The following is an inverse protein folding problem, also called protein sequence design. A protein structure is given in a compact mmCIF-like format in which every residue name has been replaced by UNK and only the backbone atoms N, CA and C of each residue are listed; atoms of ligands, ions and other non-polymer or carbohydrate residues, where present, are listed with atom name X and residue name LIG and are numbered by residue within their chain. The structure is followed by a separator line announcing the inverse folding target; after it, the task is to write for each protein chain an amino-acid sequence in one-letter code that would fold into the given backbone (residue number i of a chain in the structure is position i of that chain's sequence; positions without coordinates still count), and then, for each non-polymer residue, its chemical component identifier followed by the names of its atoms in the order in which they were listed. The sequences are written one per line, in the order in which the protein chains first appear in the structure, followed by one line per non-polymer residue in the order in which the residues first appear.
data_IF_817098897427
#
_entry.id   IF_817098897427
#
_cell.length_a   1.000
_cell.length_b   1.000
_cell.length_c   1.000
_cell.angle_alpha   90.00
_cell.angle_beta   90.00
_cell.angle_gamma   90.00
#
_symmetry.space_group_name_H-M   'P 1'
#
loop_
_entity.id
_entity.type
_entity.pdbx_description
1 polymer ?
#
# COMPACT_ATOMS: atom_id res chain seq x y z
N UNK A 1 9.46 7.32 13.39
CA UNK A 1 9.00 6.23 14.71
C UNK A 1 8.71 4.92 13.84
N UNK A 2 10.01 3.78 13.48
CA UNK A 2 9.47 2.82 12.94
C UNK A 2 8.67 1.58 13.63
N UNK A 3 7.97 0.40 12.78
CA UNK A 3 6.85 -0.17 13.92
C UNK A 3 7.88 -1.50 13.93
N UNK A 4 8.31 -1.89 14.88
CA UNK A 4 8.75 -3.51 14.74
C UNK A 4 7.46 -4.59 13.82
N UNK A 5 8.12 -5.45 13.98
CA UNK A 5 7.25 -6.54 13.48
C UNK A 5 6.49 -7.15 14.08
N UNK A 6 6.36 -7.12 15.64
CA UNK A 6 5.87 -7.16 16.93
C UNK A 6 4.54 -6.37 16.99
N UNK A 7 5.17 -5.30 16.74
CA UNK A 7 3.92 -3.56 17.19
C UNK A 7 3.28 -3.71 16.04
N UNK A 8 3.13 -3.93 14.75
CA UNK A 8 2.72 -4.30 13.82
C UNK A 8 1.45 -5.39 13.89
N UNK A 9 2.25 -6.58 14.91
CA UNK A 9 0.90 -7.53 14.91
C UNK A 9 0.17 -7.12 15.52
N UNK A 10 0.85 -6.50 17.13
CA UNK A 10 -0.24 -5.98 18.06
C UNK A 10 -1.32 -5.08 17.47
N UNK A 11 -0.91 -3.87 16.55
CA UNK A 11 -1.64 -3.08 15.62
C UNK A 11 -2.57 -3.56 15.07
N UNK A 12 -2.29 -4.81 14.17
CA UNK A 12 -3.21 -5.37 13.37
C UNK A 12 -4.56 -6.18 14.42
N UNK A 13 -4.14 -6.85 15.38
CA UNK A 13 -5.13 -7.55 16.59
C UNK A 13 -6.34 -6.51 17.21
N UNK A 14 -5.27 -5.15 17.38
CA UNK A 14 -6.51 -3.84 17.59
C UNK A 14 -7.30 -3.52 16.56
N UNK A 15 -7.00 -3.69 15.80
CA UNK A 15 -7.57 -3.20 14.37
C UNK A 15 -6.87 -1.55 14.26
N UNK A 16 -6.24 -1.18 14.58
CA UNK A 16 -5.40 0.57 14.31
C UNK A 16 -5.04 0.17 12.73
N UNK A 17 -4.42 -1.14 12.75
CA UNK A 17 -3.67 -1.53 11.56
C UNK A 17 -4.70 -2.15 10.35
N UNK A 18 -4.93 -2.03 9.34
CA UNK A 18 -6.03 -3.48 8.93
C UNK A 18 -5.22 -3.86 7.58
N UNK A 19 -4.57 -5.10 7.41
CA UNK A 19 -3.62 -5.38 6.03
C UNK A 19 -4.90 -6.65 5.85
N UNK A 20 -5.73 -6.94 4.27
CA UNK A 20 -5.87 -7.92 3.90
C UNK A 20 -5.95 -7.66 2.07
N UNK A 21 -5.61 -8.84 1.83
CA UNK A 21 -5.46 -10.40 2.74
C UNK A 21 -3.97 -10.37 3.40
N UNK A 22 -3.94 -10.66 4.58
CA UNK A 22 -2.67 -10.37 5.46
C UNK A 22 -2.06 -12.10 4.86
N UNK A 23 -0.74 -11.96 5.34
CA UNK A 23 0.21 -13.45 5.28
C UNK A 23 1.28 -13.07 5.83
N UNK A 24 1.72 -13.69 7.17
CA UNK A 24 2.81 -13.71 7.56
C UNK A 24 4.50 -13.95 7.01
N UNK A 25 4.12 -14.29 5.79
CA UNK A 25 5.31 -14.71 4.71
C UNK A 25 5.57 -13.31 4.39
N UNK A 26 5.11 -12.07 4.05
CA UNK A 26 4.93 -10.57 4.00
C UNK A 26 5.64 -10.30 4.73
N UNK A 27 6.04 -10.58 6.00
CA UNK A 27 6.25 -9.38 7.28
C UNK A 27 7.19 -9.76 7.70
N UNK A 28 7.94 -8.62 7.83
CA UNK A 28 9.63 -7.87 7.95
C UNK A 28 10.01 -7.68 9.18
N UNK A 29 11.29 -7.68 9.84
CA UNK A 29 11.51 -7.17 11.25
C UNK A 29 10.82 -5.43 11.42
N UNK A 30 10.62 -4.57 10.42
CA UNK A 30 10.01 -3.50 10.16
C UNK A 30 9.62 -3.21 9.03
N UNK A 31 8.76 -3.90 8.38
CA UNK A 31 8.07 -3.51 7.53
C UNK A 31 7.38 -4.77 6.85
N UNK A 32 6.15 -4.53 5.92
CA UNK A 32 5.09 -5.54 5.39
C UNK A 32 5.24 -5.47 3.91
N UNK A 33 5.61 -6.61 2.97
CA UNK A 33 6.00 -6.59 1.93
C UNK A 33 4.27 -6.38 0.57
N UNK A 34 4.32 -6.15 -0.07
CA UNK A 34 2.98 -5.71 -0.64
C UNK A 34 3.31 -6.50 -2.12
N UNK A 35 1.72 -6.31 -2.56
CA UNK A 35 1.34 -7.16 -3.98
C UNK A 35 1.18 -6.45 -4.70
N UNK A 36 1.54 -5.85 -5.95
CA UNK A 36 0.64 -5.44 -7.13
C UNK A 36 -0.38 -5.43 -7.73
N UNK A 37 -1.44 -5.12 -7.91
CA UNK A 37 -2.24 -5.16 -8.43
C UNK A 37 -2.79 -4.95 -9.65
N UNK A 38 -3.94 -6.23 -10.53
CA UNK A 38 -4.19 -6.31 -11.56
C UNK A 38 -4.45 -4.65 -12.67
N UNK A 39 -4.59 -3.88 -12.00
CA UNK A 39 -5.31 -2.85 -12.58
C UNK A 39 -4.40 -1.48 -12.36
N UNK A 40 -4.40 -1.27 -13.73
CA UNK A 40 -3.14 -0.35 -14.21
C UNK A 40 -3.97 0.87 -14.75
N UNK A 41 -3.52 2.11 -14.42
CA UNK A 41 -4.05 3.48 -14.82
C UNK A 41 -2.81 3.96 -16.07
N UNK A 42 -3.72 4.36 -17.61
CA UNK A 42 -2.76 5.00 -18.19
C UNK A 42 -3.18 6.26 -18.70
N UNK A 43 -2.27 6.94 -18.98
CA UNK A 43 -2.27 8.33 -19.34
C UNK A 43 -2.98 8.61 -21.32
N UNK A 44 -4.35 8.94 -21.43
CA UNK A 44 -4.85 9.09 -22.44
C UNK A 44 -4.00 10.34 -23.54
N UNK A 45 -2.78 10.53 -24.03
CA UNK A 45 -2.26 11.47 -24.45
C UNK A 45 -2.08 12.07 -25.63
N UNK A 46 -3.09 11.31 -26.46
CA UNK A 46 -3.96 11.60 -27.99
C UNK A 46 -4.85 12.15 -27.82
N UNK A 47 -5.74 12.49 -26.31
CA UNK A 47 -7.20 13.47 -26.48
C UNK A 47 -6.69 14.74 -25.10
N UNK A 48 -5.29 15.01 -24.26
CA UNK A 48 -4.79 15.80 -24.02
C UNK A 48 -3.44 16.22 -24.03
N UNK A 49 -3.31 17.50 -24.12
CA UNK A 49 -1.62 17.78 -25.09
C UNK A 49 -1.49 18.72 -23.73
N UNK A 50 -1.67 18.80 -22.52
CA UNK A 50 -1.25 19.50 -21.12
C UNK A 50 -1.96 18.50 -19.83
N UNK A 51 -1.40 18.16 -19.04
CA UNK A 51 -1.82 18.22 -17.69
C UNK A 51 -2.10 19.25 -16.74
N UNK A 52 -3.51 19.74 -16.41
CA UNK A 52 -3.63 21.28 -15.37
C UNK A 52 -3.90 20.78 -14.26
N UNK A 53 -3.61 20.15 -13.11
CA UNK A 53 -3.57 20.08 -12.37
C UNK A 53 -4.20 20.83 -11.05
N UNK A 54 -5.21 22.49 -11.18
CA UNK A 54 -5.56 23.64 -10.66
C UNK A 54 -6.57 23.50 -11.31
N UNK A 55 -7.27 22.74 -12.31
CA UNK A 55 -8.37 23.17 -12.94
C UNK A 55 -9.95 22.26 -12.06
#
# INVERSE_FOLDING_TARGET
MILADRDIRRKLETGEISIEPFSEENLQPASYDLHLDKTILTFNTDKHSIIDVKK
#
